data_IF_383528601236
#
_entry.id   IF_383528601236
#
_cell.length_a   1.000
_cell.length_b   1.000
_cell.length_c   1.000
_cell.angle_alpha   90.00
_cell.angle_beta   90.00
_cell.angle_gamma   90.00
#
_symmetry.space_group_name_H-M   'P 1'
#
loop_
_entity.id
_entity.type
_entity.pdbx_description
1 polymer ?
#
# COMPACT_ATOMS: atom_id res chain seq x y z
N UNK A 1 5.56 -4.71 10.95
CA UNK A 1 4.80 -4.33 9.81
C UNK A 1 4.66 -5.01 9.11
N UNK A 2 3.34 -4.32 8.81
CA UNK A 2 2.51 -4.89 6.97
C UNK A 2 3.67 -4.44 6.38
N UNK A 3 3.89 -5.54 5.34
CA UNK A 3 5.38 -5.78 4.40
C UNK A 3 5.16 -5.07 3.13
N UNK A 4 3.43 -4.83 2.94
CA UNK A 4 2.85 -4.20 1.78
C UNK A 4 2.30 -2.61 1.58
N UNK A 5 1.94 -2.29 2.89
CA UNK A 5 1.16 -1.10 3.01
C UNK A 5 2.55 -0.30 2.66
N UNK A 6 2.58 0.81 1.78
CA UNK A 6 3.37 1.61 0.99
C UNK A 6 2.76 2.48 1.23
N UNK A 7 3.31 4.00 1.57
CA UNK A 7 3.50 5.63 1.47
C UNK A 7 2.91 5.86 -0.29
N UNK A 8 1.77 6.40 0.05
CA UNK A 8 0.64 7.02 -1.59
C UNK A 8 0.81 8.20 -1.38
N UNK A 9 1.23 9.05 -0.37
CA UNK A 9 1.01 10.79 -0.16
C UNK A 9 2.45 11.49 -0.95
N UNK A 10 2.45 12.42 -1.73
CA UNK A 10 3.04 12.67 -2.58
C UNK A 10 4.02 12.11 -3.82
N UNK A 11 2.93 11.54 -4.30
CA UNK A 11 3.15 11.19 -6.07
C UNK A 11 2.96 12.09 -7.19
N UNK A 12 3.65 12.10 -8.35
CA UNK A 12 3.37 12.35 -9.47
C UNK A 12 3.14 11.44 -10.87
N UNK A 13 2.13 10.69 -11.26
CA UNK A 13 0.97 11.13 -11.06
C UNK A 13 0.60 10.65 -9.52
N UNK A 14 -0.61 11.65 -8.71
CA UNK A 14 -1.20 11.15 -7.60
C UNK A 14 -1.81 9.74 -7.79
N UNK A 15 -1.57 9.06 -6.21
CA UNK A 15 -1.89 7.79 -5.82
C UNK A 15 -3.17 7.09 -6.88
N UNK A 16 -3.48 6.22 -6.99
CA UNK A 16 -4.36 5.32 -7.80
C UNK A 16 -5.49 5.11 -7.18
N UNK A 17 -6.60 4.81 -7.44
CA UNK A 17 -8.14 4.20 -6.60
C UNK A 17 -7.85 2.37 -5.83
N UNK A 18 -6.86 2.04 -7.07
CA UNK A 18 -6.51 0.60 -6.94
C UNK A 18 -5.22 0.68 -6.09
N UNK A 19 -4.77 1.55 -6.02
CA UNK A 19 -3.31 1.29 -5.12
C UNK A 19 -3.79 1.67 -3.53
N UNK A 20 -4.74 2.53 -3.55
CA UNK A 20 -5.55 2.87 -2.28
C UNK A 20 -6.34 1.85 -1.37
N UNK A 21 -7.40 1.01 -2.25
CA UNK A 21 -7.60 -0.13 -2.45
C UNK A 21 -6.92 -1.34 -1.67
N UNK A 22 -5.92 -1.54 -2.43
CA UNK A 22 -4.64 -2.65 -1.99
C UNK A 22 -3.83 -2.65 -0.86
N UNK A 23 -3.81 -1.21 -0.62
CA UNK A 23 -3.48 -0.72 0.81
C UNK A 23 -4.61 -1.15 1.80
N UNK A 24 -5.77 -0.46 1.82
CA UNK A 24 -7.25 -0.96 2.67
C UNK A 24 -7.01 -2.20 2.75
N UNK A 25 -7.57 -2.86 1.79
CA UNK A 25 -7.09 -4.39 1.96
C UNK A 25 -6.11 -5.32 3.02
N UNK A 26 -5.03 -4.41 2.87
CA UNK A 26 -4.15 -5.26 3.35
C UNK A 26 -4.05 -4.73 4.96
N UNK A 27 -4.26 -3.68 5.25
CA UNK A 27 -4.79 -2.88 6.69
C UNK A 27 -5.87 -3.96 6.91
N UNK A 28 -6.83 -4.19 6.37
CA UNK A 28 -8.16 -5.05 6.82
C UNK A 28 -7.84 -6.16 7.12
N UNK A 29 -6.97 -7.04 6.32
CA UNK A 29 -6.55 -8.74 6.46
C UNK A 29 -5.63 -8.44 7.94
N UNK A 30 -4.70 -7.58 8.43
CA UNK A 30 -3.68 -7.33 9.11
C UNK A 30 -4.81 -6.89 10.45
N UNK A 31 -5.52 -6.39 10.75
CA UNK A 31 -6.28 -5.79 11.41
C UNK A 31 -7.27 -7.11 11.73
N UNK A 32 -7.80 -7.93 11.23
CA UNK A 32 -8.58 -8.90 11.53
C UNK A 32 -8.19 -10.18 11.56
N UNK A 33 -6.94 -10.13 11.03
CA UNK A 33 -6.14 -11.31 11.29
C UNK A 33 -6.05 -12.54 10.25
N UNK A 34 -6.69 -12.20 9.26
CA UNK A 34 -7.33 -13.10 8.18
C UNK A 34 -6.80 -12.45 7.33
N UNK A 35 -6.24 -13.51 5.87
CA UNK A 35 -5.87 -13.16 4.83
C UNK A 35 -7.12 -13.24 4.00
N UNK A 36 -8.13 -14.35 4.24
CA UNK A 36 -9.03 -14.76 3.14
C UNK A 36 -10.39 -14.65 4.16
N UNK A 37 -11.30 -13.93 4.22
CA UNK A 37 -12.47 -14.20 5.14
C UNK A 37 -13.44 -15.10 4.70
N UNK A 38 -13.94 -15.78 5.94
CA UNK A 38 -14.66 -16.59 5.97
C UNK A 38 -16.02 -16.34 5.39
N UNK A 39 -17.05 -17.06 4.71
CA UNK A 39 -17.66 -17.00 3.81
C UNK A 39 -19.16 -16.46 4.98
N UNK A 40 -19.05 -16.50 6.07
CA UNK A 40 -20.30 -15.49 7.04
C UNK A 40 -19.57 -14.06 7.27
N UNK A 41 -18.69 -13.97 6.89
CA UNK A 41 -18.01 -12.46 7.45
C UNK A 41 -17.18 -11.58 5.62
N UNK A 42 -17.58 -12.29 4.60
CA UNK A 42 -17.12 -11.40 3.17
C UNK A 42 -17.97 -10.61 3.17
N UNK A 43 -19.09 -9.89 3.78
CA UNK A 43 -19.73 -8.55 3.39
C UNK A 43 -18.66 -7.85 4.76
N UNK A 44 -18.80 -8.24 5.64
CA UNK A 44 -18.03 -7.49 6.83
C UNK A 44 -17.02 -7.19 6.05
N UNK A 45 -15.71 -7.89 5.42
CA UNK A 45 -14.75 -7.31 5.39
C UNK A 45 -14.80 -6.67 3.85
N UNK A 46 -15.63 -6.84 3.00
CA UNK A 46 -15.35 -6.04 1.59
C UNK A 46 -16.33 -4.39 2.15
N UNK A 47 -17.29 -4.28 3.28
CA UNK A 47 -17.41 -2.94 3.47
C UNK A 47 -16.45 -2.15 4.61
N UNK A 48 -15.53 -3.14 5.10
CA UNK A 48 -14.59 -2.50 6.05
C UNK A 48 -13.23 -1.79 4.89
N UNK A 49 -13.39 -2.99 3.68
CA UNK A 49 -12.34 -2.49 2.69
C UNK A 49 -13.04 -1.61 2.12
N UNK A 50 -14.03 -0.83 1.92
CA UNK A 50 -14.65 0.20 0.69
C UNK A 50 -14.24 1.45 1.69
N UNK A 51 -14.88 1.27 2.94
CA UNK A 51 -14.69 2.34 4.32
C UNK A 51 -13.52 3.10 4.47
N UNK A 52 -12.45 2.18 4.21
CA UNK A 52 -11.01 2.06 4.60
C UNK A 52 -10.57 2.90 3.45
N UNK A 53 -10.46 2.59 2.09
CA UNK A 53 -10.48 3.60 0.92
C UNK A 53 -11.01 4.47 0.61
N UNK A 54 -12.42 4.94 1.15
CA UNK A 54 -12.97 6.00 0.98
C UNK A 54 -12.04 7.13 1.81
N UNK A 55 -11.83 6.47 3.41
CA UNK A 55 -11.01 7.39 3.74
C UNK A 55 -10.04 7.92 3.68
N UNK A 56 -9.03 6.57 3.23
CA UNK A 56 -8.10 6.86 2.75
C UNK A 56 -8.22 8.03 1.37
N UNK A 57 -8.71 7.75 0.50
CA UNK A 57 -8.85 8.78 -0.60
C UNK A 57 -8.76 10.41 -0.58
N UNK A 58 -9.90 10.56 0.70
CA UNK A 58 -10.27 11.55 1.26
C UNK A 58 -8.65 11.98 2.01
N UNK A 59 -8.27 11.34 2.58
CA UNK A 59 -6.59 12.09 3.31
C UNK A 59 -5.80 12.03 2.39
N UNK A 60 -5.57 11.52 1.75
CA UNK A 60 -4.63 11.70 0.41
C UNK A 60 -4.98 12.77 -0.18
N UNK A 61 -6.38 13.24 -0.71
CA UNK A 61 -6.70 14.62 -1.42
C UNK A 61 -6.45 15.68 -0.42
N UNK A 62 -6.96 15.67 0.47
CA UNK A 62 -6.59 16.82 1.49
C UNK A 62 -5.26 17.34 2.31
N UNK A 63 -4.30 16.26 2.25
CA UNK A 63 -3.21 16.37 2.28
C UNK A 63 -2.27 17.23 1.32
N UNK A 64 -1.21 18.44 2.38
CA UNK A 64 -0.74 19.09 1.84
C UNK A 64 1.03 18.93 1.94
N UNK A 65 1.95 19.31 1.23
CA UNK A 65 3.37 19.65 1.27
C UNK A 65 3.99 20.55 0.12
N UNK A 66 5.25 20.88 0.99
CA UNK A 66 5.89 21.83 0.18
C UNK A 66 6.93 20.77 -0.69
N UNK A 67 6.94 19.33 -0.34
CA UNK A 67 8.31 18.93 -0.30
C UNK A 67 8.27 18.62 -2.10
N UNK A 68 8.85 18.51 -2.91
CA UNK A 68 9.11 18.08 -4.58
C UNK A 68 8.05 16.85 -4.53
N UNK A 69 7.51 16.57 -5.44
CA UNK A 69 6.86 15.28 -6.01
C UNK A 69 7.36 13.83 -5.97
N UNK A 70 7.63 13.25 -5.57
CA UNK A 70 7.92 11.51 -5.47
C UNK A 70 7.61 11.14 -7.29
N UNK A 71 8.84 10.57 -7.27
CA UNK A 71 8.92 10.08 -8.45
C UNK A 71 8.66 8.30 -8.70
N UNK A 72 7.44 7.45 -8.89
CA UNK A 72 7.11 6.11 -9.08
C UNK A 72 7.93 5.26 -9.60
N UNK A 73 8.64 5.58 -10.80
CA UNK A 73 9.50 4.90 -11.29
C UNK A 73 10.60 4.95 -10.59
N UNK A 74 11.24 5.92 -9.97
CA UNK A 74 12.40 6.12 -8.83
C UNK A 74 12.37 5.44 -8.08
N UNK A 75 11.05 5.74 -6.96
CA UNK A 75 10.72 4.89 -5.85
C UNK A 75 10.71 3.17 -6.21
N UNK A 76 10.16 2.84 -6.96
CA UNK A 76 10.27 1.03 -7.76
C UNK A 76 11.15 1.02 -7.63
N UNK A 77 12.70 1.61 -8.83
CA UNK A 77 13.82 0.83 -8.84
C UNK A 77 14.57 1.28 -8.00
N UNK A 78 14.53 2.13 -6.68
CA UNK A 78 14.86 1.64 -5.53
C UNK A 78 14.51 0.62 -4.72
N UNK A 79 13.67 0.18 -4.81
CA UNK A 79 12.87 -0.85 -4.29
C UNK A 79 13.44 -1.95 -4.65
N UNK A 80 13.42 -2.13 -6.20
CA UNK A 80 14.21 -3.37 -7.08
C UNK A 80 16.02 -3.44 -6.56
N UNK A 81 16.96 -2.14 -6.49
CA UNK A 81 18.16 -2.42 -6.07
C UNK A 81 18.37 -2.89 -4.40
N UNK A 82 17.34 -2.40 -3.31
CA UNK A 82 17.03 -2.69 -2.21
C UNK A 82 17.16 -4.69 -2.37
N UNK A 83 16.13 -4.34 -2.91
CA UNK A 83 15.93 -6.03 -2.85
C UNK A 83 16.66 -6.99 -3.85
N UNK A 84 17.42 -6.32 -4.91
CA UNK A 84 18.68 -6.68 -5.17
C UNK A 84 19.76 -7.14 -4.33
N UNK A 85 20.20 -6.43 -3.51
CA UNK A 85 21.23 -6.03 -2.13
C UNK A 85 20.97 -7.10 -1.32
N UNK A 86 19.65 -7.49 -0.93
CA UNK A 86 18.81 -8.19 0.05
C UNK A 86 19.30 -10.00 -0.28
N UNK A 87 19.21 -10.13 -1.89
CA UNK A 87 19.03 -11.63 -2.17
C UNK A 87 20.07 -11.83 -3.15
N UNK A 88 20.88 -11.09 -3.48
CA UNK A 88 22.08 -11.33 -4.69
C UNK A 88 23.30 -11.01 -3.87
N UNK A 89 23.18 -11.25 -2.82
CA UNK A 89 24.72 -11.65 -1.51
C UNK A 89 24.51 -12.83 -1.36
N UNK A 90 23.25 -13.40 -1.45
CA UNK A 90 23.34 -15.08 -0.93
C UNK A 90 23.13 -16.06 -2.02
N UNK A 91 24.74 -15.24 -3.04
CA UNK A 91 25.00 -16.46 -3.83
C UNK A 91 26.19 -16.37 -4.21
N UNK A 92 27.12 -16.23 -3.24
CA UNK A 92 28.79 -16.25 -3.64
C UNK A 92 29.35 -17.14 -2.39
N UNK A 93 29.28 -18.62 -2.34
CA UNK A 93 29.89 -19.36 -0.75
C UNK A 93 29.58 -20.58 -1.04
#
# INVERSE_FOLDING_TARGET
MCRNIRTLHNFDPPATTEEIEAAALQYVRKLSGTTKPSKANETAFARAVEEVTAASTRLLASLVTAAPPRDRELEAARARDRSQQRFGIARTG
#
